data_IF_302663626143
#
_entry.id   IF_302663626143
#
_cell.length_a   1.000
_cell.length_b   1.000
_cell.length_c   1.000
_cell.angle_alpha   90.00
_cell.angle_beta   90.00
_cell.angle_gamma   90.00
#
_symmetry.space_group_name_H-M   'P 1'
#
loop_
_entity.id
_entity.type
_entity.pdbx_description
1 polymer ?
#
# COMPACT_ATOMS: atom_id res chain seq x y z
N UNK A 1 33.27 -7.02 13.91
CA UNK A 1 31.62 -6.96 13.72
C UNK A 1 31.28 -6.63 12.48
N UNK A 2 30.73 -7.85 11.63
CA UNK A 2 29.98 -7.91 10.45
C UNK A 2 29.27 -6.77 10.03
N UNK A 3 29.31 -5.56 9.11
CA UNK A 3 28.62 -4.74 8.70
C UNK A 3 27.26 -5.39 8.02
N UNK A 4 25.94 -4.89 7.65
CA UNK A 4 25.07 -4.94 7.49
C UNK A 4 25.39 -5.02 5.92
N UNK A 5 25.49 -4.31 5.21
CA UNK A 5 26.50 -4.42 4.03
C UNK A 5 27.28 -5.35 3.41
N UNK A 6 27.87 -5.98 4.70
CA UNK A 6 28.65 -6.95 4.24
C UNK A 6 27.82 -8.31 4.45
N UNK A 7 27.20 -8.33 5.12
CA UNK A 7 26.12 -9.43 5.47
C UNK A 7 25.49 -9.72 4.08
N UNK A 8 24.63 -8.32 3.43
CA UNK A 8 24.05 -8.55 2.31
C UNK A 8 24.75 -8.99 1.04
N UNK A 9 25.93 -8.94 1.44
CA UNK A 9 26.44 -9.12 -0.06
C UNK A 9 26.85 -11.03 0.26
N UNK A 10 27.19 -11.27 1.75
CA UNK A 10 27.49 -12.57 1.47
C UNK A 10 25.88 -13.74 1.61
N UNK A 11 24.94 -13.08 1.80
CA UNK A 11 23.38 -13.42 1.88
C UNK A 11 22.53 -12.04 1.18
N UNK A 12 22.43 -12.69 -0.43
CA UNK A 12 21.66 -11.59 -0.83
C UNK A 12 20.09 -11.82 -0.59
N UNK A 13 19.76 -13.11 -0.13
CA UNK A 13 17.77 -12.97 0.09
C UNK A 13 18.07 -13.60 -1.31
N UNK A 14 16.43 -14.47 -1.26
CA UNK A 14 15.77 -14.46 -2.07
C UNK A 14 15.37 -13.27 -2.89
N UNK A 15 15.25 -12.73 -4.04
CA UNK A 15 15.46 -11.44 -4.40
C UNK A 15 13.26 -11.37 -5.05
N UNK A 16 13.02 -12.31 -5.35
CA UNK A 16 11.86 -12.61 -6.16
C UNK A 16 10.88 -12.56 -5.20
N UNK A 17 11.21 -13.34 -3.81
CA UNK A 17 10.35 -13.79 -2.68
C UNK A 17 10.42 -12.29 -1.80
N UNK A 18 11.46 -11.67 -1.63
CA UNK A 18 11.56 -10.12 -1.02
C UNK A 18 10.57 -8.74 -1.74
N UNK A 19 10.68 -9.10 -2.92
CA UNK A 19 10.18 -7.93 -3.74
C UNK A 19 8.92 -7.95 -3.98
N UNK A 20 8.03 -9.81 -3.61
CA UNK A 20 6.54 -10.07 -3.70
C UNK A 20 6.19 -9.31 -2.10
N UNK A 21 6.93 -9.72 -0.80
CA UNK A 21 6.83 -9.36 0.24
C UNK A 21 6.58 -7.98 -0.31
N UNK A 22 7.49 -7.18 -0.51
CA UNK A 22 7.37 -5.47 -0.41
C UNK A 22 6.29 -5.16 -1.37
N UNK A 23 6.41 -5.95 -1.94
CA UNK A 23 4.87 -5.47 -2.98
C UNK A 23 3.68 -5.40 -1.88
N UNK A 24 3.39 -6.42 -1.50
CA UNK A 24 2.06 -6.14 -0.52
C UNK A 24 2.48 -5.15 0.46
N UNK A 25 3.67 -5.57 1.55
CA UNK A 25 3.51 -4.23 2.37
C UNK A 25 3.32 -2.84 1.52
N UNK A 26 3.73 -2.13 0.65
CA UNK A 26 3.54 -0.82 -0.36
C UNK A 26 2.26 -0.94 -0.03
N UNK A 27 1.56 -1.97 -0.76
CA UNK A 27 -0.21 -1.87 -1.19
C UNK A 27 -0.65 -1.76 0.04
N UNK A 28 -0.54 -1.98 1.09
CA UNK A 28 -1.08 -2.15 2.51
C UNK A 28 -0.90 -1.08 2.96
N UNK A 29 0.55 -0.17 2.66
CA UNK A 29 1.13 1.09 3.19
C UNK A 29 0.17 2.43 1.95
N UNK A 30 -0.17 1.32 0.98
CA UNK A 30 -0.56 2.64 0.23
C UNK A 30 -2.47 3.01 0.82
N UNK A 31 -3.02 1.70 0.89
CA UNK A 31 -4.82 1.89 1.43
C UNK A 31 -4.56 2.50 2.44
N UNK A 32 -3.58 2.47 3.65
CA UNK A 32 -3.77 2.98 4.87
C UNK A 32 -3.36 4.41 4.63
N UNK A 33 -2.46 5.09 3.57
CA UNK A 33 -2.25 6.46 3.71
C UNK A 33 -3.50 7.44 3.29
N UNK A 34 -4.12 6.18 1.80
CA UNK A 34 -5.23 7.02 0.95
C UNK A 34 -6.23 7.63 2.29
N UNK A 35 -6.68 6.36 3.27
CA UNK A 35 -7.75 6.66 4.27
C UNK A 35 -7.20 7.57 4.87
N UNK A 36 -5.56 7.55 5.72
CA UNK A 36 -5.47 8.51 6.51
C UNK A 36 -5.41 10.38 6.07
N UNK A 37 -5.25 10.20 4.29
CA UNK A 37 -5.02 11.28 3.99
C UNK A 37 -6.84 11.89 4.07
N UNK A 38 -7.72 10.96 3.49
CA UNK A 38 -9.27 11.33 3.53
C UNK A 38 -9.90 11.62 4.73
N UNK A 39 -9.34 10.91 5.92
CA UNK A 39 -9.98 11.36 7.20
C UNK A 39 -9.21 13.01 7.63
N UNK A 40 -7.77 13.16 7.54
CA UNK A 40 -7.24 14.31 7.86
C UNK A 40 -7.86 15.58 6.55
N UNK A 41 -8.88 15.31 5.99
CA UNK A 41 -9.25 16.45 5.21
C UNK A 41 -10.96 16.30 5.07
N UNK A 42 -10.70 15.33 6.29
CA UNK A 42 -12.78 15.73 7.03
C UNK A 42 -13.83 15.04 6.19
N UNK A 43 -13.06 13.97 4.67
CA UNK A 43 -13.75 13.41 3.81
C UNK A 43 -14.59 12.59 4.22
N UNK A 44 -15.63 12.16 3.68
CA UNK A 44 -16.64 10.71 4.07
C UNK A 44 -15.80 9.93 3.05
N UNK A 45 -15.94 8.35 2.67
CA UNK A 45 -15.52 7.68 1.46
C UNK A 45 -16.38 8.07 0.22
N UNK A 46 -17.88 8.26 0.37
CA UNK A 46 -18.70 8.60 -0.35
C UNK A 46 -18.26 10.07 -0.91
N UNK A 47 -18.06 10.99 -0.12
CA UNK A 47 -17.40 12.38 -0.36
C UNK A 47 -16.43 12.66 -1.10
N UNK A 48 -15.23 11.60 -0.52
CA UNK A 48 -14.25 11.29 -1.63
C UNK A 48 -14.30 10.96 -3.11
N UNK A 49 -15.56 10.00 -3.04
CA UNK A 49 -15.65 9.47 -4.22
C UNK A 49 -16.34 10.30 -5.34
N UNK A 50 -17.22 10.99 -4.62
CA UNK A 50 -17.84 11.87 -5.61
C UNK A 50 -17.10 12.82 -5.93
N UNK A 51 -16.22 13.53 -5.24
CA UNK A 51 -14.70 14.30 -5.64
C UNK A 51 -13.76 13.99 -6.83
N UNK A 52 -13.44 12.45 -6.72
CA UNK A 52 -12.75 12.03 -7.88
C UNK A 52 -13.48 11.12 -8.58
N UNK A 53 -14.99 11.43 -9.28
CA UNK A 53 -15.60 10.91 -10.06
C UNK A 53 -15.60 8.99 -10.14
N UNK A 54 -15.19 8.43 -9.03
CA UNK A 54 -15.63 7.10 -8.99
C UNK A 54 -16.50 6.74 -8.43
N UNK A 55 -16.81 5.41 -8.16
CA UNK A 55 -18.14 4.60 -7.24
C UNK A 55 -17.56 4.99 -5.93
N UNK A 56 -17.99 4.68 -4.67
CA UNK A 56 -17.65 4.75 -3.42
C UNK A 56 -16.98 3.31 -3.23
N UNK A 57 -18.06 2.01 -3.22
CA UNK A 57 -17.20 0.58 -3.50
C UNK A 57 -16.03 0.80 -4.01
N UNK A 58 -15.31 1.21 -4.85
CA UNK A 58 -14.08 1.24 -5.67
C UNK A 58 -13.05 2.04 -3.99
N UNK A 59 -13.63 3.25 -3.50
CA UNK A 59 -12.85 3.75 -2.73
C UNK A 59 -12.55 2.62 -1.21
N UNK A 60 -13.58 2.51 -1.14
CA UNK A 60 -13.50 0.99 0.30
C UNK A 60 -13.00 -0.12 -0.59
N UNK A 61 -12.74 -0.54 -1.33
CA UNK A 61 -11.60 -1.60 -1.79
C UNK A 61 -10.57 -0.61 -1.55
N UNK A 62 -10.23 0.17 -2.39
CA UNK A 62 -8.65 0.98 -2.31
C UNK A 62 -8.29 1.15 -1.03
N UNK A 63 -9.05 1.66 0.08
CA UNK A 63 -8.86 2.09 1.61
C UNK A 63 -8.64 0.82 2.76
N UNK A 64 -8.93 -0.44 2.20
CA UNK A 64 -9.09 -1.92 2.72
C UNK A 64 -8.35 -2.60 1.89
N UNK A 65 -7.30 -2.50 0.69
CA UNK A 65 -5.98 -2.81 0.14
C UNK A 65 -6.83 -4.25 -0.18
N UNK A 66 -8.12 -4.19 -0.59
CA UNK A 66 -9.16 -4.93 -1.89
C UNK A 66 -8.92 -4.83 -3.01
N UNK A 67 -8.31 -3.83 -3.80
CA UNK A 67 -7.87 -3.94 -4.95
C UNK A 67 -7.60 -5.18 -5.82
N UNK A 68 -8.86 -5.80 -6.31
CA UNK A 68 -8.14 -7.36 -7.09
C UNK A 68 -7.72 -6.65 -8.31
N UNK A 69 -6.17 -6.89 -8.33
CA UNK A 69 -5.08 -6.83 -9.71
C UNK A 69 -5.97 -7.36 -10.93
N UNK A 70 -6.65 -6.60 -11.98
CA UNK A 70 -7.40 -7.83 -12.83
C UNK A 70 -5.89 -7.90 -14.33
#
# INVERSE_FOLDING_TARGET
MTSLDELHRRRPGNRANIDQLKAGMYSDAKAYRLRTLREESGLTEESLAKEIGVGQNRIFQMEHGHLSST
#
